data_IF_756162258174
#
_entry.id   IF_756162258174
#
_cell.length_a   1.000
_cell.length_b   1.000
_cell.length_c   1.000
_cell.angle_alpha   90.00
_cell.angle_beta   90.00
_cell.angle_gamma   90.00
#
_symmetry.space_group_name_H-M   'P 1'
#
loop_
_entity.id
_entity.type
_entity.pdbx_description
1 polymer ?
#
# COMPACT_ATOMS: atom_id res chain seq x y z
N UNK A 1 -41.97 52.88 12.05
CA UNK A 1 -41.95 51.46 12.48
C UNK A 1 -42.06 50.33 12.28
N UNK A 2 -43.22 49.74 11.46
CA UNK A 2 -43.44 48.61 10.82
C UNK A 2 -41.88 48.20 9.43
N UNK A 3 -41.71 49.15 9.01
CA UNK A 3 -40.89 48.82 7.97
C UNK A 3 -39.69 48.54 8.72
N UNK A 4 -39.31 49.48 9.32
CA UNK A 4 -37.61 48.92 10.22
C UNK A 4 -37.80 47.72 11.10
N UNK A 5 -39.04 47.09 11.66
CA UNK A 5 -38.74 46.05 12.16
C UNK A 5 -38.97 44.38 10.49
N UNK A 6 -39.34 44.96 9.68
CA UNK A 6 -39.33 43.76 8.94
C UNK A 6 -38.03 44.22 8.04
N UNK A 7 -36.92 45.58 8.35
CA UNK A 7 -35.52 45.33 7.32
C UNK A 7 -34.57 44.80 8.44
N UNK A 8 -35.09 45.19 9.57
CA UNK A 8 -34.14 44.12 10.84
C UNK A 8 -34.03 42.47 10.93
N UNK A 9 -35.40 42.21 10.66
CA UNK A 9 -35.81 40.88 10.52
C UNK A 9 -34.65 40.21 9.53
N UNK A 10 -35.06 40.88 8.52
CA UNK A 10 -34.51 40.41 6.85
C UNK A 10 -32.68 40.52 7.45
N UNK A 11 -32.19 41.78 7.98
CA UNK A 11 -30.74 41.23 8.31
C UNK A 11 -30.14 40.12 9.06
N UNK A 12 -31.42 40.15 10.44
CA UNK A 12 -31.09 38.95 11.29
C UNK A 12 -31.31 37.51 9.91
N UNK A 13 -32.24 37.26 9.13
CA UNK A 13 -32.43 36.02 8.77
C UNK A 13 -30.85 35.85 7.90
N UNK A 14 -30.50 37.62 6.97
CA UNK A 14 -29.46 37.25 6.25
C UNK A 14 -27.91 36.50 7.10
N UNK A 15 -27.64 37.65 8.40
CA UNK A 15 -26.25 36.89 9.16
C UNK A 15 -26.13 35.51 9.50
N UNK A 16 -27.67 35.13 10.12
CA UNK A 16 -27.80 33.58 10.31
C UNK A 16 -27.45 32.87 8.99
N UNK A 17 -27.81 32.79 7.72
CA UNK A 17 -27.34 32.35 6.35
C UNK A 17 -25.87 32.33 6.26
N UNK A 18 -24.80 32.70 7.13
CA UNK A 18 -23.74 33.13 6.84
C UNK A 18 -22.79 32.04 8.14
N UNK A 19 -23.33 31.50 8.98
CA UNK A 19 -23.24 30.92 10.02
C UNK A 19 -22.55 29.65 9.85
N UNK A 20 -21.58 29.41 9.62
CA UNK A 20 -20.98 27.39 9.39
C UNK A 20 -20.70 27.31 10.47
N UNK A 21 -21.66 27.13 11.73
CA UNK A 21 -20.93 26.06 13.09
C UNK A 21 -20.89 25.25 12.91
N UNK A 22 -20.69 24.06 11.94
CA UNK A 22 -20.13 22.93 11.77
C UNK A 22 -18.66 22.96 10.92
N UNK A 23 -17.65 22.91 11.91
CA UNK A 23 -16.52 23.10 11.25
C UNK A 23 -16.57 21.39 10.86
N UNK A 24 -16.59 20.82 10.03
CA UNK A 24 -16.37 19.30 9.44
C UNK A 24 -14.85 19.33 10.02
N UNK A 25 -14.69 18.60 10.68
CA UNK A 25 -13.02 17.96 10.92
C UNK A 25 -12.61 17.38 9.75
N UNK A 26 -11.53 18.05 9.11
CA UNK A 26 -10.76 17.73 7.77
C UNK A 26 -9.80 16.29 8.40
N UNK A 27 -9.93 15.38 8.26
CA UNK A 27 -9.10 14.04 8.47
C UNK A 27 -7.90 13.59 7.55
N UNK A 28 -7.11 13.49 7.16
CA UNK A 28 -6.31 12.99 6.63
C UNK A 28 -6.31 11.18 6.93
N UNK A 29 -6.58 10.13 5.74
CA UNK A 29 -7.06 8.60 5.88
C UNK A 29 -5.51 8.55 5.28
N UNK A 30 -4.89 7.54 6.33
CA UNK A 30 -3.80 6.90 5.95
C UNK A 30 -3.62 5.53 6.03
N UNK A 31 -3.27 4.56 4.99
CA UNK A 31 -3.90 3.20 4.78
C UNK A 31 -3.00 2.52 5.73
N UNK A 32 -3.05 0.96 6.46
CA UNK A 32 -2.55 0.36 6.99
C UNK A 32 -2.46 -1.19 6.59
N UNK A 33 -1.52 -1.61 5.97
CA UNK A 33 -2.24 -3.10 5.94
C UNK A 33 -0.81 -3.74 6.10
N UNK A 34 -1.34 -5.34 5.92
CA UNK A 34 -0.70 -6.74 6.00
C UNK A 34 -0.68 -7.70 5.13
N UNK A 35 -0.14 -8.31 3.93
CA UNK A 35 0.00 -8.71 2.74
C UNK A 35 1.17 -9.99 2.67
N UNK A 36 0.24 -11.29 2.80
CA UNK A 36 1.08 -12.08 2.41
C UNK A 36 0.94 -12.29 0.78
N UNK A 37 2.71 -12.37 0.30
CA UNK A 37 2.58 -12.71 -1.02
C UNK A 37 3.40 -14.04 -1.52
N UNK A 38 2.17 -14.87 -0.70
CA UNK A 38 2.49 -16.10 -1.37
C UNK A 38 3.75 -17.00 -1.99
N UNK A 39 4.91 -17.10 -0.82
CA UNK A 39 6.74 -17.33 -1.47
C UNK A 39 6.80 -16.41 -2.55
N UNK A 40 6.88 -15.31 -2.50
CA UNK A 40 7.81 -14.37 -3.36
C UNK A 40 9.14 -14.42 -3.39
N UNK A 41 9.82 -15.18 -3.99
CA UNK A 41 10.88 -16.50 -4.34
C UNK A 41 11.75 -15.27 -5.80
N UNK A 42 13.04 -15.08 -5.49
CA UNK A 42 13.77 -15.24 -6.67
C UNK A 42 14.08 -15.91 -7.49
N UNK A 43 15.30 -15.44 -8.80
CA UNK A 43 15.54 -17.05 -9.74
C UNK A 43 16.28 -17.47 -9.45
N UNK A 44 17.26 -17.11 -8.34
CA UNK A 44 18.13 -17.66 -8.12
C UNK A 44 18.42 -18.62 -7.15
N UNK A 45 19.57 -19.89 -7.06
CA UNK A 45 19.37 -20.60 -5.96
C UNK A 45 20.74 -20.14 -5.26
N UNK A 46 19.93 -19.76 -3.47
CA UNK A 46 21.41 -20.13 -2.63
C UNK A 46 21.73 -21.16 -2.23
N UNK A 47 23.12 -21.95 -2.63
CA UNK A 47 23.40 -23.38 -1.93
C UNK A 47 23.68 -23.48 -0.64
N UNK A 48 23.76 -22.55 0.15
CA UNK A 48 23.44 -22.86 1.58
C UNK A 48 22.34 -22.34 2.22
N UNK A 49 20.93 -22.54 1.38
CA UNK A 49 19.82 -22.32 1.62
C UNK A 49 18.70 -23.51 0.70
N UNK A 50 17.84 -24.16 1.58
CA UNK A 50 16.58 -25.03 0.72
C UNK A 50 15.72 -24.69 -0.46
N UNK A 51 16.40 -23.87 -1.25
CA UNK A 51 16.05 -22.53 -2.33
C UNK A 51 15.40 -23.83 -3.49
N UNK A 52 15.99 -25.11 -3.69
CA UNK A 52 15.76 -25.71 -4.84
C UNK A 52 14.15 -26.82 -4.33
N UNK A 53 13.66 -26.62 -3.03
CA UNK A 53 12.41 -26.86 -2.86
C UNK A 53 11.64 -26.05 -3.28
N UNK A 54 11.77 -24.65 -3.70
CA UNK A 54 10.84 -23.39 -3.66
C UNK A 54 10.10 -23.85 -5.21
N UNK A 55 8.91 -23.63 -5.19
CA UNK A 55 7.93 -23.38 -6.46
C UNK A 55 8.74 -22.87 -7.74
N UNK A 56 9.44 -21.85 -7.85
CA UNK A 56 9.82 -20.99 -8.88
C UNK A 56 11.26 -21.99 -9.22
N UNK A 57 11.81 -22.65 -8.54
CA UNK A 57 12.89 -23.25 -9.03
C UNK A 57 12.23 -24.75 -9.30
N UNK A 58 10.87 -25.38 -9.17
CA UNK A 58 10.44 -26.46 -9.89
C UNK A 58 10.29 -26.22 -11.21
N UNK A 59 10.09 -24.95 -11.67
CA UNK A 59 9.98 -24.14 -12.87
C UNK A 59 11.15 -24.84 -14.14
N UNK A 60 10.64 -25.30 -15.01
CA UNK A 60 11.37 -26.11 -16.03
C UNK A 60 12.13 -25.02 -17.41
N UNK A 61 11.04 -23.44 -17.84
CA UNK A 61 11.17 -22.75 -18.06
C UNK A 61 10.51 -21.49 -17.71
N UNK A 62 11.10 -20.57 -18.20
CA UNK A 62 10.36 -18.99 -18.14
C UNK A 62 10.74 -17.91 -16.86
N UNK A 63 11.44 -18.82 -16.04
CA UNK A 63 11.56 -18.43 -14.28
C UNK A 63 11.38 -16.89 -13.98
N UNK A 64 12.39 -16.19 -14.52
CA UNK A 64 12.02 -14.92 -15.00
C UNK A 64 10.77 -14.03 -15.34
N UNK A 65 10.30 -14.63 -16.30
CA UNK A 65 9.18 -13.80 -16.83
C UNK A 65 7.73 -14.28 -15.78
N UNK A 66 7.72 -15.10 -15.05
CA UNK A 66 6.68 -15.51 -13.97
C UNK A 66 7.45 -14.69 -13.02
N UNK A 67 8.87 -14.88 -12.30
CA UNK A 67 9.26 -13.60 -11.53
C UNK A 67 8.31 -12.79 -11.43
N UNK A 68 8.88 -12.44 -12.92
CA UNK A 68 8.41 -10.55 -12.84
C UNK A 68 6.71 -10.51 -12.87
N UNK A 69 6.55 -11.19 -13.59
CA UNK A 69 4.83 -10.85 -13.83
C UNK A 69 4.34 -11.21 -12.41
N UNK A 70 4.87 -12.07 -11.40
CA UNK A 70 4.60 -11.89 -9.77
C UNK A 70 4.78 -10.26 -9.10
N UNK A 71 5.92 -9.90 -9.15
CA UNK A 71 6.29 -9.11 -8.73
C UNK A 71 5.34 -7.81 -9.07
N UNK A 72 4.76 -7.80 -10.38
CA UNK A 72 3.86 -7.21 -10.72
C UNK A 72 2.82 -7.12 -10.38
N UNK A 73 2.13 -8.23 -10.21
CA UNK A 73 0.74 -8.53 -10.01
C UNK A 73 0.90 -8.23 -8.09
N UNK A 74 1.84 -8.39 -7.23
CA UNK A 74 1.99 -7.85 -5.94
C UNK A 74 2.04 -6.40 -5.83
N UNK A 75 3.05 -5.71 -6.49
CA UNK A 75 2.81 -4.47 -6.68
C UNK A 75 1.53 -3.46 -6.96
N UNK A 76 0.65 -4.37 -8.04
CA UNK A 76 -0.53 -3.97 -8.54
C UNK A 76 -1.50 -3.72 -7.02
N UNK A 77 -1.69 -5.10 -6.45
CA UNK A 77 -2.54 -5.31 -5.09
C UNK A 77 -1.97 -4.00 -4.40
N UNK A 78 -0.68 -4.09 -4.02
CA UNK A 78 -0.38 -3.11 -2.91
C UNK A 78 -0.57 -1.80 -3.36
N UNK A 79 -0.28 -1.27 -4.63
CA UNK A 79 -1.35 0.27 -4.87
C UNK A 79 -2.32 0.62 -4.84
N UNK A 80 -3.10 -0.30 -4.81
CA UNK A 80 -4.98 -0.67 -4.46
C UNK A 80 -5.55 -0.70 -3.19
N UNK A 81 -4.69 -1.29 -2.23
CA UNK A 81 -4.97 -1.75 -0.91
C UNK A 81 -5.44 -0.25 -0.18
N UNK A 82 -6.93 -0.26 -0.34
CA UNK A 82 -7.29 1.75 0.65
C UNK A 82 -7.02 2.69 -0.17
N UNK A 83 -6.94 2.39 -1.11
CA UNK A 83 -6.56 3.98 -2.56
C UNK A 83 -8.04 4.48 -2.67
N UNK A 84 -9.29 3.80 -2.72
CA UNK A 84 -10.36 4.41 -2.64
C UNK A 84 -10.82 5.41 -1.30
N UNK A 85 -10.58 5.34 0.15
CA UNK A 85 -10.15 5.66 1.32
C UNK A 85 -9.30 7.04 1.46
N UNK A 86 -7.98 6.73 1.37
CA UNK A 86 -6.68 6.96 1.31
C UNK A 86 -6.60 8.43 0.15
N UNK A 87 -6.87 8.12 -1.41
CA UNK A 87 -5.82 8.34 -2.40
C UNK A 87 -5.04 7.85 -2.71
N UNK A 88 -4.43 6.81 -1.68
CA UNK A 88 -3.02 6.27 -1.88
C UNK A 88 -3.19 5.10 -1.87
N UNK A 89 -1.16 4.67 -1.76
CA UNK A 89 -1.06 3.33 -1.43
C UNK A 89 -0.99 3.36 -0.34
N UNK A 90 -0.81 1.89 0.57
CA UNK A 90 -0.71 2.55 2.21
C UNK A 90 0.49 2.42 2.63
N UNK A 91 0.69 3.58 3.91
CA UNK A 91 1.53 4.09 4.61
C UNK A 91 2.31 3.21 5.37
N UNK A 92 2.20 2.42 5.85
CA UNK A 92 2.65 1.45 5.65
C UNK A 92 2.12 0.10 5.84
N UNK A 93 3.22 -1.03 5.14
CA UNK A 93 2.46 -2.35 5.04
C UNK A 93 3.63 -3.47 5.33
N UNK A 94 3.35 -4.44 6.35
CA UNK A 94 4.06 -5.60 6.43
C UNK A 94 3.47 -6.63 5.37
N UNK A 95 4.68 -7.34 5.23
CA UNK A 95 4.75 -8.16 4.31
C UNK A 95 5.20 -9.39 4.99
N UNK A 96 4.55 -10.91 4.80
CA UNK A 96 5.29 -12.10 5.03
C UNK A 96 5.53 -13.49 3.46
N UNK A 97 6.04 -14.63 3.99
CA UNK A 97 6.41 -15.37 2.73
C UNK A 97 7.72 -14.13 1.53
N UNK A 98 8.19 -13.86 1.90
CA UNK A 98 9.37 -13.44 0.94
C UNK A 98 10.86 -14.36 1.29
N UNK A 99 11.31 -14.57 0.28
CA UNK A 99 12.72 -14.94 0.27
C UNK A 99 14.16 -14.61 1.33
N UNK A 100 14.27 -13.09 0.97
CA UNK A 100 15.12 -12.46 1.42
C UNK A 100 15.00 -10.90 0.92
N UNK A 101 15.99 -9.91 1.24
CA UNK A 101 16.11 -8.47 0.71
C UNK A 101 15.70 -8.39 -0.56
N UNK A 102 16.04 -8.58 -1.32
CA UNK A 102 16.35 -8.42 -3.13
C UNK A 102 14.92 -8.45 -3.68
N UNK A 103 13.98 -9.69 -3.35
CA UNK A 103 12.69 -9.54 -3.71
C UNK A 103 11.88 -8.46 -3.70
N UNK A 104 11.91 -8.04 -2.05
CA UNK A 104 11.20 -6.66 -1.63
C UNK A 104 12.18 -5.22 -2.44
N UNK A 105 13.11 -5.43 -2.53
CA UNK A 105 13.87 -4.35 -3.46
C UNK A 105 13.34 -4.49 -5.18
N UNK A 106 13.21 -5.49 -5.75
CA UNK A 106 12.56 -5.97 -7.03
C UNK A 106 10.93 -5.27 -7.04
N UNK A 107 9.83 -5.16 -5.73
CA UNK A 107 9.15 -5.42 -5.29
C UNK A 107 8.51 -3.54 -5.11
N UNK A 108 9.27 -2.83 -4.40
CA UNK A 108 8.61 -1.26 -4.36
C UNK A 108 9.74 -0.55 -5.30
N UNK A 109 10.44 -1.15 -6.64
CA UNK A 109 10.85 -0.61 -7.45
C UNK A 109 9.86 -1.02 -8.72
N UNK A 110 8.91 -1.81 -8.63
CA UNK A 110 8.02 -1.88 -9.66
C UNK A 110 7.21 -0.71 -10.40
N UNK A 111 7.09 -0.19 -11.22
CA UNK A 111 6.40 1.52 -11.57
C UNK A 111 5.40 1.61 -11.08
N UNK A 112 4.24 0.89 -10.64
CA UNK A 112 3.28 0.96 -9.95
C UNK A 112 3.71 1.83 -8.48
N UNK A 113 5.00 1.29 -8.19
CA UNK A 113 5.23 1.84 -6.21
C UNK A 113 6.68 2.60 -6.64
N UNK A 114 7.57 2.84 -7.81
CA UNK A 114 8.62 3.49 -7.48
C UNK A 114 8.05 5.11 -7.22
N UNK A 115 7.18 5.67 -7.48
CA UNK A 115 6.44 7.38 -6.72
C UNK A 115 6.50 6.98 -5.62
N UNK A 116 6.14 5.99 -4.84
CA UNK A 116 5.67 5.80 -3.28
C UNK A 116 6.72 6.08 -2.45
N UNK A 117 8.01 5.47 -3.10
CA UNK A 117 8.85 6.16 -2.25
C UNK A 117 9.73 4.67 -0.95
N UNK A 118 8.81 3.90 -0.92
CA UNK A 118 9.16 3.00 -0.02
C UNK A 118 10.32 2.25 0.42
N UNK A 119 10.30 2.77 1.94
CA UNK A 119 11.60 2.14 2.66
C UNK A 119 11.20 0.77 3.20
N UNK A 120 12.40 -0.15 3.32
CA UNK A 120 12.86 -1.67 3.41
C UNK A 120 12.91 -2.05 4.53
N UNK A 121 12.22 -2.12 5.71
CA UNK A 121 13.34 -2.95 6.73
C UNK A 121 12.86 -4.49 6.95
N UNK A 122 13.86 -5.10 7.03
CA UNK A 122 13.85 -6.54 6.57
C UNK A 122 14.68 -7.20 7.27
N UNK A 123 14.67 -8.64 8.00
CA UNK A 123 15.27 -9.22 9.15
C UNK A 123 15.34 -10.67 8.60
N UNK A 124 16.20 -11.58 8.42
CA UNK A 124 16.44 -12.56 7.58
C UNK A 124 15.32 -13.50 9.01
N UNK A 125 14.69 -14.71 8.68
CA UNK A 125 13.90 -15.52 9.52
C UNK A 125 15.42 -16.48 9.95
N UNK A 126 14.57 -17.31 10.93
CA UNK A 126 15.89 -19.08 11.06
C UNK A 126 15.02 -19.94 10.15
N UNK A 127 14.06 -20.00 9.56
CA UNK A 127 13.97 -20.79 8.50
C UNK A 127 14.39 -20.79 7.17
N UNK A 128 15.17 -22.41 7.52
CA UNK A 128 16.02 -22.53 6.18
C UNK A 128 15.83 -22.85 4.77
N UNK A 129 13.93 -22.80 4.55
CA UNK A 129 13.51 -22.79 3.21
C UNK A 129 13.76 -21.30 2.77
N UNK A 130 13.92 -20.28 3.76
CA UNK A 130 14.38 -18.70 3.01
C UNK A 130 12.25 -18.03 3.38
N UNK A 131 11.71 -18.33 4.13
CA UNK A 131 10.34 -18.13 3.98
C UNK A 131 10.34 -17.18 5.44
N UNK A 132 10.80 -15.74 4.70
CA UNK A 132 10.49 -14.39 5.93
C UNK A 132 9.38 -13.77 6.65
#
# INVERSE_FOLDING_TARGET
MKLQKWLLLSLMILICYGVEAQNKKKFKIHTVAFYNLENLFDTINDPLKYDEASPIMELKANRSDIYKKKVKNMARVIAEIGSDMSNNAPAVIGVCEIENRKVLEDLVNDPLLLAKDYGIVHFDGPDRRSID
#
